data_IF_489856115721
#
_entry.id   IF_489856115721
#
_cell.length_a   1.000
_cell.length_b   1.000
_cell.length_c   1.000
_cell.angle_alpha   90.00
_cell.angle_beta   90.00
_cell.angle_gamma   90.00
#
_symmetry.space_group_name_H-M   'P 1'
#
loop_
_entity.id
_entity.type
_entity.pdbx_description
1 polymer ?
#
# COMPACT_ATOMS: atom_id res chain seq x y z
N UNK A 1 -26.46 -5.46 3.91
CA UNK A 1 -27.54 -3.87 4.53
C UNK A 1 -27.82 -3.34 5.67
N UNK A 2 -26.71 -2.47 5.86
CA UNK A 2 -26.78 -1.89 7.50
C UNK A 2 -27.52 -0.56 7.40
N UNK A 3 -28.08 -0.33 7.78
CA UNK A 3 -28.95 1.17 8.49
C UNK A 3 -28.24 1.85 9.30
N UNK A 4 -27.66 3.10 9.09
CA UNK A 4 -27.47 4.18 10.58
C UNK A 4 -28.53 5.36 10.54
N UNK A 5 -28.80 5.15 11.82
CA UNK A 5 -29.17 7.01 11.73
C UNK A 5 -28.06 8.03 12.04
N UNK A 6 -27.79 9.05 11.19
CA UNK A 6 -27.06 10.29 11.48
C UNK A 6 -27.93 10.98 12.60
N UNK A 7 -27.12 11.45 13.40
CA UNK A 7 -27.52 12.23 14.42
C UNK A 7 -27.19 13.23 14.09
N UNK A 8 -27.78 14.86 14.08
CA UNK A 8 -27.39 15.77 13.37
C UNK A 8 -26.53 16.57 13.92
N UNK A 9 -25.67 16.95 13.32
CA UNK A 9 -24.53 17.52 13.85
C UNK A 9 -25.04 18.87 13.09
N UNK A 10 -24.88 19.75 14.22
CA UNK A 10 -25.55 21.20 14.35
C UNK A 10 -23.94 21.78 13.78
N UNK A 11 -23.53 22.59 12.55
CA UNK A 11 -23.18 23.31 12.48
C UNK A 11 -22.93 25.11 12.63
N UNK A 12 -23.07 25.33 14.47
CA UNK A 12 -23.17 26.44 14.75
C UNK A 12 -22.27 27.41 14.75
N UNK A 13 -21.86 27.14 13.92
CA UNK A 13 -20.50 28.34 13.09
C UNK A 13 -19.71 28.23 13.93
N UNK A 14 -19.16 27.69 15.17
CA UNK A 14 -18.20 27.91 16.38
C UNK A 14 -17.26 26.53 15.71
N UNK A 15 -17.38 25.85 14.46
CA UNK A 15 -16.51 24.90 14.33
C UNK A 15 -16.38 23.28 14.57
N UNK A 16 -17.53 23.11 15.07
CA UNK A 16 -17.34 21.80 16.13
C UNK A 16 -18.04 20.74 14.76
N UNK A 17 -16.91 19.56 15.05
CA UNK A 17 -17.05 18.57 13.79
C UNK A 17 -18.00 17.84 14.11
N UNK A 18 -18.46 17.91 12.92
CA UNK A 18 -19.29 16.90 12.49
C UNK A 18 -18.90 15.31 12.22
N UNK A 19 -19.01 14.39 13.50
CA UNK A 19 -18.37 12.89 13.29
C UNK A 19 -19.73 11.87 12.25
N UNK A 20 -18.54 11.27 11.43
CA UNK A 20 -19.75 10.17 10.57
C UNK A 20 -19.76 9.56 12.05
N UNK A 21 -20.93 8.70 12.22
CA UNK A 21 -21.45 7.26 13.04
C UNK A 21 -20.37 6.39 12.73
N UNK A 22 -19.69 5.65 13.55
CA UNK A 22 -19.01 4.21 13.98
C UNK A 22 -19.63 3.68 12.99
N UNK A 23 -20.91 3.39 12.76
CA UNK A 23 -21.74 2.03 11.98
C UNK A 23 -21.25 2.69 10.91
N UNK A 24 -20.93 3.82 9.67
CA UNK A 24 -20.99 3.73 8.12
C UNK A 24 -19.58 2.85 8.06
N UNK A 25 -18.43 2.66 9.01
CA UNK A 25 -17.41 1.77 8.03
C UNK A 25 -18.22 0.71 7.95
N UNK A 26 -17.06 -0.06 6.44
CA UNK A 26 -17.73 -1.22 6.02
C UNK A 26 -16.03 -2.00 5.91
N UNK A 27 -15.99 -3.16 6.60
CA UNK A 27 -15.22 -3.85 7.37
C UNK A 27 -14.76 -5.17 5.64
N UNK A 28 -15.29 -4.87 4.75
CA UNK A 28 -15.28 -6.17 3.75
C UNK A 28 -16.31 -7.19 4.11
N UNK A 29 -17.08 -6.80 5.11
CA UNK A 29 -17.78 -8.16 5.60
C UNK A 29 -19.35 -8.37 4.93
N UNK A 30 -20.07 -9.75 4.58
CA UNK A 30 -21.33 -9.31 4.45
C UNK A 30 -22.25 -9.49 5.80
N UNK A 31 -23.50 -9.71 5.28
CA UNK A 31 -24.41 -9.66 6.51
C UNK A 31 -24.44 -10.47 7.27
N UNK A 32 -23.48 -11.47 7.01
CA UNK A 32 -23.21 -12.65 8.15
C UNK A 32 -22.00 -12.46 8.93
N UNK A 33 -20.96 -11.51 8.44
CA UNK A 33 -19.55 -10.86 9.29
C UNK A 33 -18.84 -11.46 8.80
N UNK A 34 -18.89 -12.70 7.39
CA UNK A 34 -18.03 -13.18 6.44
C UNK A 34 -17.31 -12.13 5.99
N UNK A 35 -16.27 -12.25 5.36
CA UNK A 35 -15.43 -11.56 4.50
C UNK A 35 -15.70 -11.63 3.20
N UNK A 36 -15.96 -10.47 2.65
CA UNK A 36 -16.49 -10.85 0.59
C UNK A 36 -14.78 -11.27 -0.07
N UNK A 37 -15.84 -11.97 -1.18
CA UNK A 37 -13.88 -12.09 -1.91
C UNK A 37 -13.99 -10.85 -2.49
N UNK A 38 -12.80 -11.37 -3.10
CA UNK A 38 -12.33 -10.23 -4.35
C UNK A 38 -13.02 -9.80 -5.12
N UNK A 39 -13.07 -8.49 -5.59
CA UNK A 39 -13.56 -8.16 -6.49
C UNK A 39 -14.37 -6.68 -6.37
N UNK A 40 -15.41 -6.05 -7.51
CA UNK A 40 -15.95 -5.32 -7.77
C UNK A 40 -17.18 -5.02 -6.90
N UNK A 41 -16.81 -4.14 -5.51
CA UNK A 41 -17.98 -3.76 -4.92
C UNK A 41 -18.83 -2.00 -5.01
N UNK A 42 -19.90 -1.66 -5.01
CA UNK A 42 -20.62 -0.76 -4.83
C UNK A 42 -21.00 -0.05 -3.16
N UNK A 43 -19.98 0.73 -2.57
CA UNK A 43 -20.63 1.49 -1.51
C UNK A 43 -21.49 2.52 -1.60
N UNK A 44 -22.94 2.21 -0.90
CA UNK A 44 -23.80 3.52 -1.78
C UNK A 44 -24.49 3.47 0.01
N UNK A 45 -24.31 5.01 0.00
CA UNK A 45 -25.05 5.83 1.03
C UNK A 45 -26.18 6.33 0.33
N UNK A 46 -26.76 6.16 1.39
CA UNK A 46 -28.64 6.74 1.47
C UNK A 46 -28.68 7.29 2.53
N UNK A 47 -29.74 8.63 2.36
CA UNK A 47 -29.92 9.74 3.42
C UNK A 47 -30.74 10.48 2.90
N UNK A 48 -31.55 10.93 3.91
CA UNK A 48 -32.83 12.52 3.57
C UNK A 48 -32.65 13.30 4.44
N UNK A 49 -31.92 14.84 3.61
CA UNK A 49 -31.82 15.41 3.99
C UNK A 49 -32.76 16.39 5.39
N UNK A 50 -32.38 16.51 6.29
CA UNK A 50 -33.29 17.08 7.64
C UNK A 50 -33.61 18.56 7.09
N UNK A 51 -34.28 18.43 6.14
CA UNK A 51 -35.14 19.88 5.36
C UNK A 51 -36.16 19.47 4.74
N UNK A 52 -37.50 19.92 5.59
CA UNK A 52 -38.74 19.92 5.18
C UNK A 52 -39.27 19.67 3.60
N UNK A 53 -39.62 18.27 3.08
CA UNK A 53 -40.10 18.09 2.01
C UNK A 53 -38.90 17.53 0.94
N UNK A 54 -37.50 17.05 1.36
CA UNK A 54 -36.55 16.68 1.08
C UNK A 54 -36.82 15.47 0.74
N UNK A 55 -36.20 14.75 -0.63
CA UNK A 55 -36.25 13.80 -1.12
C UNK A 55 -34.79 13.20 -0.67
N UNK A 56 -34.89 11.73 -0.65
CA UNK A 56 -33.78 10.60 -0.56
C UNK A 56 -32.61 10.94 -1.68
N UNK A 57 -31.61 11.19 -1.14
CA UNK A 57 -30.17 11.21 -1.83
C UNK A 57 -29.36 9.97 -2.12
N UNK A 58 -28.92 9.92 -2.81
CA UNK A 58 -27.95 8.35 -3.04
C UNK A 58 -26.77 9.23 -3.53
N UNK A 59 -25.66 8.41 -3.08
CA UNK A 59 -24.44 8.45 -3.18
C UNK A 59 -23.53 6.99 -3.53
N UNK A 60 -23.21 7.20 -4.76
CA UNK A 60 -22.33 5.63 -4.46
C UNK A 60 -20.76 5.92 -4.67
N UNK A 61 -19.69 4.88 -3.90
CA UNK A 61 -18.66 4.48 -4.54
C UNK A 61 -17.94 3.68 -4.82
N UNK A 62 -17.64 3.43 -5.89
CA UNK A 62 -16.91 2.21 -6.20
C UNK A 62 -15.87 1.36 -5.85
N UNK A 63 -16.08 0.65 -5.24
CA UNK A 63 -14.81 0.04 -4.32
C UNK A 63 -14.27 -1.43 -5.12
N UNK A 64 -12.89 -1.65 -4.84
CA UNK A 64 -12.06 -2.59 -5.27
C UNK A 64 -11.68 -3.74 -3.57
N UNK A 65 -12.29 -5.06 -4.26
CA UNK A 65 -11.52 -5.51 -2.33
C UNK A 65 -10.35 -6.68 -3.71
N UNK A 66 -8.98 -6.33 -3.04
CA UNK A 66 -7.96 -7.03 -3.54
C UNK A 66 -6.76 -7.43 -2.12
N UNK A 67 -7.07 -9.20 -2.18
CA UNK A 67 -6.33 -9.55 -1.14
C UNK A 67 -5.18 -10.40 -1.40
N UNK A 68 -4.88 -10.06 -2.55
CA UNK A 68 -4.04 -11.10 -3.24
C UNK A 68 -2.45 -10.21 -3.54
N UNK A 69 -1.19 -10.98 -2.95
CA UNK A 69 0.05 -9.94 -3.07
C UNK A 69 0.09 -10.15 -4.24
N UNK A 70 1.01 -9.08 -5.20
CA UNK A 70 1.71 -9.06 -6.27
C UNK A 70 2.81 -10.29 -6.36
N UNK A 71 3.52 -10.59 -7.27
CA UNK A 71 4.35 -11.51 -7.58
C UNK A 71 5.63 -11.11 -7.86
N UNK A 72 6.85 -11.26 -6.61
CA UNK A 72 8.30 -11.23 -6.90
C UNK A 72 8.40 -12.10 -7.64
N UNK A 73 9.07 -11.98 -9.08
CA UNK A 73 10.11 -12.64 -9.65
C UNK A 73 11.25 -12.27 -9.31
N UNK A 74 11.91 -13.22 -9.28
CA UNK A 74 13.67 -12.80 -9.13
C UNK A 74 14.74 -11.85 -10.03
N UNK A 75 14.58 -10.85 -9.72
CA UNK A 75 15.46 -10.04 -10.66
C UNK A 75 17.12 -10.22 -10.87
N UNK A 76 17.67 -9.59 -11.93
CA UNK A 76 19.63 -10.18 -12.19
C UNK A 76 20.09 -8.98 -11.95
N UNK A 77 21.13 -9.11 -12.28
CA UNK A 77 22.64 -7.95 -12.15
C UNK A 77 23.20 -8.16 -13.21
N UNK A 78 23.79 -6.95 -14.22
CA UNK A 78 24.58 -7.12 -15.15
C UNK A 78 26.02 -5.91 -14.11
N UNK A 79 26.66 -6.32 -14.80
CA UNK A 79 28.37 -5.74 -14.83
C UNK A 79 29.10 -5.17 -15.98
N UNK A 80 28.76 -3.69 -16.04
CA UNK A 80 29.47 -3.12 -17.29
C UNK A 80 30.61 -2.24 -16.89
N UNK A 81 31.45 -2.01 -17.49
CA UNK A 81 33.07 -0.95 -17.18
C UNK A 81 33.05 -1.19 -15.56
N UNK A 82 33.02 -2.23 -14.70
CA UNK A 82 32.69 -2.01 -13.06
C UNK A 82 31.80 -1.55 -12.60
N UNK A 83 30.86 -1.18 -13.11
CA UNK A 83 29.70 -0.83 -12.50
C UNK A 83 28.77 -1.84 -12.87
N UNK A 84 27.99 -1.77 -11.43
CA UNK A 84 26.57 -2.79 -11.05
C UNK A 84 25.49 -2.84 -10.91
N UNK A 85 24.56 -3.03 -11.88
CA UNK A 85 23.45 -2.79 -12.19
C UNK A 85 22.56 -3.97 -11.98
N UNK A 86 21.35 -3.72 -10.99
CA UNK A 86 20.63 -4.70 -10.62
C UNK A 86 19.00 -4.44 -11.52
N UNK A 87 18.22 -5.45 -11.83
CA UNK A 87 17.00 -5.22 -12.76
C UNK A 87 16.23 -5.84 -12.46
N UNK A 88 15.37 -5.38 -11.77
CA UNK A 88 14.01 -6.13 -11.22
C UNK A 88 13.39 -6.67 -12.20
N UNK A 89 12.64 -8.16 -12.19
CA UNK A 89 12.06 -8.60 -13.17
C UNK A 89 10.87 -7.93 -13.18
N UNK A 90 9.67 -7.82 -13.81
CA UNK A 90 7.97 -6.67 -14.03
C UNK A 90 7.52 -8.26 -12.82
N UNK A 91 6.81 -7.46 -11.57
CA UNK A 91 6.13 -8.41 -11.15
C UNK A 91 4.32 -8.43 -12.00
N UNK A 92 4.46 -9.40 -11.61
CA UNK A 92 2.67 -9.46 -12.01
C UNK A 92 1.79 -9.68 -10.95
N UNK A 93 0.84 -8.72 -10.97
CA UNK A 93 -0.48 -8.43 -10.02
C UNK A 93 -1.32 -9.58 -10.68
N UNK A 94 -1.46 -10.18 -9.27
CA UNK A 94 -2.62 -11.59 -9.77
C UNK A 94 -3.92 -11.44 -9.96
N UNK A 95 -4.14 -10.06 -9.02
CA UNK A 95 -5.13 -9.38 -8.56
C UNK A 95 -5.62 -8.18 -9.28
N UNK A 96 -6.73 -7.71 -9.35
CA UNK A 96 -7.45 -6.96 -10.16
C UNK A 96 -6.52 -5.13 -9.92
N UNK A 97 -6.01 -4.97 -9.12
CA UNK A 97 -5.48 -3.60 -8.57
C UNK A 97 -4.00 -2.87 -9.38
N UNK A 98 -3.27 -3.83 -10.27
CA UNK A 98 -2.04 -3.22 -10.46
C UNK A 98 -1.13 -3.31 -9.44
N UNK A 99 0.04 -2.81 -9.96
CA UNK A 99 1.08 -2.33 -9.38
C UNK A 99 0.94 -0.77 -8.89
N UNK A 100 1.08 -0.21 -7.63
CA UNK A 100 1.24 0.98 -7.22
C UNK A 100 2.64 1.71 -7.49
N UNK A 101 3.63 0.64 -7.16
CA UNK A 101 4.47 0.92 -7.04
C UNK A 101 5.68 -0.08 -6.46
N UNK A 102 6.87 0.02 -7.33
CA UNK A 102 8.49 -0.49 -6.57
C UNK A 102 9.35 -0.16 -6.21
N UNK A 103 9.64 -0.38 -5.24
CA UNK A 103 10.56 0.56 -4.13
C UNK A 103 12.19 -1.04 -4.35
N UNK A 104 13.26 -0.49 -4.92
CA UNK A 104 14.82 -1.07 -4.71
C UNK A 104 15.19 0.05 -3.66
N UNK A 105 15.96 -0.74 -2.36
CA UNK A 105 16.62 0.11 -1.34
C UNK A 105 17.77 -1.22 -0.53
N UNK A 106 18.30 -0.42 -0.34
CA UNK A 106 19.61 -1.26 1.03
C UNK A 106 19.40 -0.54 2.19
N UNK A 107 19.58 -1.34 3.64
CA UNK A 107 19.41 -0.54 5.03
C UNK A 107 21.01 -0.32 5.28
N UNK A 108 21.38 0.75 5.91
CA UNK A 108 22.55 0.56 6.28
C UNK A 108 22.40 -0.08 7.74
N UNK A 109 23.23 -0.74 8.28
CA UNK A 109 22.95 -1.67 9.42
C UNK A 109 24.48 -2.39 9.40
N UNK A 110 25.35 -2.45 9.94
CA UNK A 110 26.78 -2.49 10.17
C UNK A 110 27.20 -3.74 11.51
N UNK A 111 28.04 -4.57 10.80
CA UNK A 111 27.91 -5.57 12.17
C UNK A 111 29.13 -5.02 13.12
N UNK A 112 29.46 -5.50 13.96
CA UNK A 112 30.91 -5.41 14.77
C UNK A 112 31.82 -4.68 14.45
N UNK A 113 32.39 -5.44 12.94
CA UNK A 113 33.49 -4.77 12.60
C UNK A 113 33.34 -4.20 11.48
N UNK A 114 32.15 -3.30 11.27
CA UNK A 114 31.67 -2.01 10.55
C UNK A 114 31.66 -2.70 9.23
N UNK A 115 31.29 -3.81 9.03
CA UNK A 115 30.43 -3.95 7.64
C UNK A 115 29.42 -4.20 7.41
N UNK A 116 29.02 -3.41 6.23
CA UNK A 116 27.22 -3.54 6.02
C UNK A 116 26.84 -4.82 5.81
N UNK A 117 25.51 -5.29 6.20
CA UNK A 117 24.98 -6.01 6.30
C UNK A 117 23.91 -6.30 5.90
N UNK A 118 23.06 -7.34 5.55
CA UNK A 118 21.31 -7.08 5.41
C UNK A 118 20.94 -7.23 6.37
N UNK A 119 19.87 -6.64 7.35
CA UNK A 119 18.82 -6.56 8.66
C UNK A 119 18.23 -7.31 7.93
N UNK A 120 17.71 -8.58 9.39
CA UNK A 120 16.40 -9.46 9.07
C UNK A 120 15.11 -8.67 8.31
N UNK A 121 14.40 -9.77 8.09
CA UNK A 121 12.68 -9.41 7.75
C UNK A 121 11.87 -8.22 8.49
N UNK A 122 12.08 -8.56 9.85
CA UNK A 122 11.91 -7.55 10.78
C UNK A 122 12.05 -5.80 10.73
N UNK A 123 13.69 -5.73 9.51
CA UNK A 123 13.39 -4.66 9.28
C UNK A 123 12.13 -3.88 8.88
N UNK A 124 11.89 -4.46 7.74
CA UNK A 124 10.65 -4.26 6.49
C UNK A 124 9.37 -3.50 7.07
N UNK A 125 9.17 -4.03 8.13
CA UNK A 125 7.68 -3.91 9.23
C UNK A 125 7.92 -2.72 10.30
N UNK A 126 9.26 -2.33 10.65
CA UNK A 126 9.51 -1.42 11.48
C UNK A 126 9.72 0.05 11.33
N UNK A 127 8.92 0.88 11.32
CA UNK A 127 8.94 2.60 11.14
C UNK A 127 10.01 3.07 11.80
N UNK A 128 10.51 2.98 12.87
CA UNK A 128 11.69 3.07 13.10
C UNK A 128 13.04 2.91 12.55
N UNK A 129 13.14 2.13 11.43
CA UNK A 129 14.20 1.83 10.95
C UNK A 129 14.16 2.58 9.47
N UNK A 130 12.94 3.05 9.10
CA UNK A 130 12.73 3.85 7.75
C UNK A 130 14.18 5.22 7.43
N UNK A 131 14.74 5.32 8.63
CA UNK A 131 15.84 6.76 8.64
C UNK A 131 17.11 5.93 7.99
N UNK A 132 17.19 4.46 7.94
CA UNK A 132 18.64 3.71 7.53
C UNK A 132 18.31 2.96 6.28
N UNK A 133 17.20 3.41 5.61
CA UNK A 133 16.88 3.29 4.22
C UNK A 133 17.78 3.71 3.09
N UNK A 134 18.04 3.59 2.06
CA UNK A 134 18.64 4.11 1.42
C UNK A 134 18.20 3.38 -0.22
N UNK A 135 17.00 4.41 -0.58
CA UNK A 135 16.41 4.01 -1.86
C UNK A 135 17.34 4.44 -2.73
N UNK A 136 16.98 3.37 -4.20
CA UNK A 136 17.72 3.52 -5.37
C UNK A 136 16.35 3.88 -6.50
N UNK A 137 17.04 5.14 -7.59
CA UNK A 137 16.36 5.55 -8.16
C UNK A 137 16.63 4.82 -9.63
N UNK A 138 15.72 4.25 -10.56
CA UNK A 138 15.69 3.42 -11.27
C UNK A 138 16.45 4.35 -12.63
N UNK A 139 17.14 3.92 -13.47
CA UNK A 139 18.04 4.49 -14.41
C UNK A 139 16.84 4.61 -15.87
N UNK A 140 16.83 5.01 -16.67
CA UNK A 140 16.12 5.26 -17.66
C UNK A 140 15.71 3.87 -18.73
N UNK A 141 16.67 2.92 -18.75
CA UNK A 141 16.30 1.41 -18.91
C UNK A 141 15.93 0.59 -17.89
N UNK A 142 15.19 1.22 -16.79
CA UNK A 142 14.58 0.36 -15.33
C UNK A 142 15.43 -0.38 -14.60
N UNK A 143 16.92 -0.61 -14.81
CA UNK A 143 17.70 -0.72 -14.00
C UNK A 143 18.10 0.33 -12.83
N UNK A 144 18.83 -0.26 -11.86
CA UNK A 144 19.35 0.22 -10.36
C UNK A 144 20.87 0.18 -10.38
N UNK A 145 22.01 1.43 -10.33
CA UNK A 145 23.02 1.15 -10.26
C UNK A 145 22.95 1.15 -8.86
N UNK A 146 24.13 0.67 -8.45
CA UNK A 146 24.61 -0.50 -7.33
C UNK A 146 25.54 0.74 -7.05
N UNK A 147 25.32 1.45 -5.64
CA UNK A 147 26.85 2.02 -5.06
C UNK A 147 27.88 1.18 -4.95
N UNK A 148 28.84 2.06 -4.84
CA UNK A 148 30.00 1.20 -4.46
C UNK A 148 29.95 0.51 -2.98
N UNK A 149 30.50 -0.78 -2.88
CA UNK A 149 30.45 -1.38 -1.98
C UNK A 149 29.29 -2.37 -1.62
N UNK A 150 28.34 -1.85 -2.59
CA UNK A 150 26.56 -2.50 -2.26
C UNK A 150 26.72 -3.82 -3.27
N UNK A 151 26.47 -4.45 -2.77
CA UNK A 151 25.84 -6.17 -3.50
C UNK A 151 24.52 -6.60 -3.80
N UNK A 152 24.18 -7.35 -4.61
CA UNK A 152 22.76 -7.78 -5.02
C UNK A 152 21.84 -8.16 -3.09
N UNK A 153 22.89 -9.10 -2.82
CA UNK A 153 22.52 -9.63 -1.47
C UNK A 153 22.12 -8.94 -0.63
N UNK A 154 22.51 -7.20 -0.27
CA UNK A 154 22.34 -6.22 0.33
C UNK A 154 21.04 -5.50 -0.13
N UNK A 155 20.37 -5.93 -0.93
CA UNK A 155 19.22 -4.71 -1.77
C UNK A 155 17.58 -5.70 -0.95
N UNK A 156 17.25 -4.70 -0.82
CA UNK A 156 15.38 -4.66 -1.02
C UNK A 156 14.70 -4.90 -2.08
N UNK A 157 14.08 -5.85 -2.20
CA UNK A 157 13.07 -5.13 -3.06
C UNK A 157 11.61 -5.24 -2.79
N UNK A 158 10.49 -4.05 -2.85
CA UNK A 158 9.48 -4.14 -2.48
C UNK A 158 8.54 -3.79 -3.52
N UNK A 159 7.47 -4.70 -3.87
CA UNK A 159 6.04 -4.08 -4.49
C UNK A 159 4.88 -4.11 -3.45
N UNK A 160 4.39 -3.54 -4.21
CA UNK A 160 3.11 -2.51 -3.32
C UNK A 160 1.66 -2.35 -4.55
N UNK A 161 0.99 -3.12 -4.46
CA UNK A 161 -0.61 -3.09 -5.33
C UNK A 161 -0.94 -1.79 -4.78
N UNK A 162 -2.31 -1.52 -5.66
CA UNK A 162 -3.36 -0.21 -5.16
C UNK A 162 -4.05 -0.49 -4.23
N UNK A 163 -3.90 -2.22 -3.79
CA UNK A 163 -5.11 -2.52 -2.41
C UNK A 163 -3.89 -2.23 -1.05
N UNK A 164 -2.79 -1.86 -1.55
CA UNK A 164 -2.17 -2.14 0.00
C UNK A 164 -1.02 -3.40 -0.04
N UNK A 165 -1.35 -4.67 -0.78
CA UNK A 165 -0.66 -5.34 -0.44
C UNK A 165 0.45 -5.61 -1.08
N UNK A 166 1.46 -6.15 -0.20
CA UNK A 166 3.05 -6.23 -0.31
C UNK A 166 3.68 -7.34 -0.61
N UNK A 167 4.58 -7.36 -1.69
CA UNK A 167 5.45 -8.58 -1.29
C UNK A 167 7.22 -7.67 -1.53
N UNK A 168 7.94 -8.66 -0.92
CA UNK A 168 9.42 -8.43 -1.02
C UNK A 168 10.37 -9.52 -1.28
N UNK A 169 11.42 -9.21 -1.52
CA UNK A 169 12.67 -9.96 -1.98
C UNK A 169 13.69 -9.72 -1.16
#
# INVERSE_FOLDING_TARGET
>A
TGSFSARKNYFDGRGKRSYLVDNTAWEGTDAKGEKVADGHYVYEVRYTPAVPGAEEQVVRFNLQIDTQKPVLTSGYTTKKDGVETFYARKTKDIGNGGILREQVFYVKAFDEEGTLVKEGKDALGKTSRFENRVYLTANEDGGYTLPEGISRDLLYYVVEDYAGNRDFA
#
